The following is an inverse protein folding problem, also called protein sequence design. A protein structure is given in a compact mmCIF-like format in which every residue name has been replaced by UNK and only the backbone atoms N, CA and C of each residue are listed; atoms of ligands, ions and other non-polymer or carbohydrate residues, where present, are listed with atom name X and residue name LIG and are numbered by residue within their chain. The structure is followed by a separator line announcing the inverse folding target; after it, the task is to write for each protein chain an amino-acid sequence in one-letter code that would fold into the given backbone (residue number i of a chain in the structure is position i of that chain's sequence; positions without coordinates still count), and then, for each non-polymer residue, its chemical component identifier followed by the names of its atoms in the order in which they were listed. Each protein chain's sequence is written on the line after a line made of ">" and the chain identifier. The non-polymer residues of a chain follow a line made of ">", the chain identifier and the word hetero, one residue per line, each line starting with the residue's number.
data_IF_849216634658
#
_entry.id   IF_849216634658
#
_cell.length_a   1.000
_cell.length_b   1.000
_cell.length_c   1.000
_cell.angle_alpha   90.00
_cell.angle_beta   90.00
_cell.angle_gamma   90.00
#
_symmetry.space_group_name_H-M   'P 1'
#
loop_
_entity.id
_entity.type
_entity.pdbx_description
1 polymer ?
#
# COMPACT_ATOMS: atom_id res chain seq x y z
N UNK A 1 17.29 -10.97 -3.15
CA UNK A 1 17.20 -9.66 -1.84
C UNK A 1 18.30 -9.71 -1.41
N UNK A 2 18.74 -8.53 -1.32
CA UNK A 2 19.79 -8.61 -0.76
C UNK A 2 19.30 -7.59 0.35
N UNK A 3 19.19 -7.63 1.74
CA UNK A 3 18.70 -6.81 2.94
C UNK A 3 20.09 -6.05 3.09
N UNK A 4 20.23 -4.70 3.46
CA UNK A 4 21.31 -3.92 4.03
C UNK A 4 21.20 -3.12 4.95
N UNK A 5 21.34 -3.66 6.13
CA UNK A 5 21.61 -2.57 7.63
C UNK A 5 22.43 -1.60 7.40
N UNK A 6 21.56 -0.28 7.37
CA UNK A 6 22.47 1.28 7.30
C UNK A 6 22.91 1.64 8.97
N UNK A 7 23.44 2.62 8.73
CA UNK A 7 24.34 3.14 9.82
C UNK A 7 23.47 3.33 11.18
N UNK A 8 22.23 3.98 10.82
CA UNK A 8 21.13 4.61 11.66
C UNK A 8 20.09 2.96 12.32
N UNK A 9 20.35 1.80 11.91
CA UNK A 9 19.58 1.09 12.55
C UNK A 9 18.28 0.69 11.34
N UNK A 10 18.37 1.46 10.47
CA UNK A 10 17.16 0.96 9.36
C UNK A 10 17.70 -0.36 8.56
N UNK A 11 16.59 -0.78 7.42
CA UNK A 11 17.06 -1.89 6.86
C UNK A 11 16.73 -1.34 5.01
N UNK A 12 17.83 -1.54 4.53
CA UNK A 12 17.28 -0.62 2.63
C UNK A 12 17.73 -2.45 2.14
N UNK A 13 16.54 -2.51 1.00
CA UNK A 13 17.04 -2.94 -0.17
C UNK A 13 16.33 -2.60 -1.56
N UNK A 14 16.24 -3.39 -2.40
CA UNK A 14 16.06 -3.28 -3.64
C UNK A 14 14.63 -4.33 -4.41
N UNK A 15 13.43 -3.77 -4.35
CA UNK A 15 12.42 -4.83 -5.04
C UNK A 15 13.10 -5.44 -6.64
N UNK A 16 12.22 -6.19 -6.59
CA UNK A 16 12.30 -7.13 -8.08
C UNK A 16 12.41 -5.90 -9.62
N UNK A 17 11.14 -5.08 -9.25
CA UNK A 17 11.23 -4.38 -10.10
C UNK A 17 12.32 -2.61 -10.07
N UNK A 18 13.18 -3.02 -9.24
CA UNK A 18 14.02 -1.78 -9.27
C UNK A 18 13.66 -0.67 -8.29
N UNK A 19 12.72 -1.12 -7.33
CA UNK A 19 12.78 0.15 -6.41
C UNK A 19 13.21 0.18 -4.99
N UNK A 20 13.87 1.05 -5.07
CA UNK A 20 15.04 0.82 -3.06
C UNK A 20 13.84 1.40 -2.14
N UNK A 21 13.96 0.39 -1.04
CA UNK A 21 13.22 0.49 0.09
C UNK A 21 13.78 0.82 1.33
N UNK A 22 13.50 1.97 2.24
CA UNK A 22 14.15 2.01 3.91
C UNK A 22 12.74 1.54 4.27
N UNK A 23 13.53 0.76 5.37
CA UNK A 23 12.30 0.46 6.36
C UNK A 23 13.38 1.06 7.52
N UNK A 24 12.55 1.78 8.72
CA UNK A 24 13.04 1.67 9.83
C UNK A 24 11.79 0.84 10.77
N UNK A 25 12.02 0.81 11.75
CA UNK A 25 11.76 -0.19 13.29
C UNK A 25 11.68 1.27 14.37
N UNK A 26 10.67 1.04 15.40
CA UNK A 26 10.80 2.11 16.29
C UNK A 26 10.24 1.10 17.61
N UNK A 27 10.82 1.04 18.75
CA UNK A 27 10.11 0.40 20.11
C UNK A 27 8.97 1.35 20.28
N UNK A 28 7.46 0.61 20.83
CA UNK A 28 6.56 1.55 21.13
C UNK A 28 6.16 0.06 22.24
N UNK A 29 5.74 1.21 23.36
CA UNK A 29 4.77 0.05 23.96
C UNK A 29 3.40 -0.10 23.53
N UNK A 30 2.67 -1.32 23.87
CA UNK A 30 1.47 -2.09 22.64
C UNK A 30 0.73 -1.09 22.96
N UNK A 31 0.37 -0.97 24.66
CA UNK A 31 -0.89 -0.10 25.12
C UNK A 31 -0.78 1.66 24.39
N UNK A 32 -2.24 1.79 24.20
CA UNK A 32 -2.37 3.02 23.08
C UNK A 32 -1.63 3.06 21.84
N UNK A 33 -0.72 2.41 21.31
CA UNK A 33 -0.11 2.30 20.20
C UNK A 33 -1.03 2.57 19.18
N UNK A 34 -2.71 2.39 19.01
CA UNK A 34 -2.92 2.07 17.95
C UNK A 34 -4.14 3.61 17.86
N UNK A 35 -4.48 4.25 19.48
CA UNK A 35 -5.53 4.93 19.46
C UNK A 35 -5.16 6.22 18.58
N UNK A 36 -4.04 7.00 17.88
CA UNK A 36 -4.09 7.80 17.64
C UNK A 36 -4.03 7.70 15.68
N UNK A 37 -4.02 6.09 15.45
CA UNK A 37 -4.16 5.72 13.89
C UNK A 37 -5.92 5.86 13.99
N UNK A 38 -6.43 5.15 15.04
CA UNK A 38 -7.98 5.28 14.75
C UNK A 38 -8.51 6.73 15.12
N UNK A 39 -7.91 7.31 16.19
CA UNK A 39 -8.60 8.34 16.11
C UNK A 39 -8.48 9.65 14.68
N UNK A 40 -7.40 9.22 13.74
CA UNK A 40 -7.05 9.75 12.76
C UNK A 40 -7.76 9.40 11.34
N UNK A 41 -8.25 8.38 11.63
CA UNK A 41 -9.57 7.76 10.48
C UNK A 41 -10.90 8.09 10.80
N UNK A 42 -10.80 8.94 11.80
CA UNK A 42 -12.38 10.07 11.61
C UNK A 42 -12.15 11.24 10.57
N UNK A 43 -10.77 11.48 10.24
CA UNK A 43 -10.73 12.35 9.01
C UNK A 43 -9.86 12.05 8.00
N UNK A 44 -9.11 10.94 8.01
CA UNK A 44 -8.09 10.50 6.89
C UNK A 44 -8.18 9.12 6.42
N UNK A 45 -8.09 8.87 5.13
CA UNK A 45 -8.28 7.71 4.38
C UNK A 45 -7.63 6.63 5.25
N UNK A 46 -7.60 5.05 5.52
CA UNK A 46 -6.59 4.41 6.08
C UNK A 46 -8.14 3.22 6.17
N UNK A 47 -7.02 1.84 7.23
CA UNK A 47 -7.70 1.07 7.89
C UNK A 47 -7.06 0.81 8.46
N UNK A 48 -7.66 0.58 9.96
CA UNK A 48 -6.90 -0.66 11.34
C UNK A 48 -7.33 -2.27 10.80
N UNK A 49 -6.42 -2.95 11.67
CA UNK A 49 -6.76 -4.44 11.07
C UNK A 49 -6.36 -4.52 12.99
N UNK A 50 -7.33 -5.64 13.36
CA UNK A 50 -7.13 -5.96 14.80
C UNK A 50 -7.81 -7.00 14.85
N UNK A 51 -6.64 -7.86 15.21
CA UNK A 51 -7.06 -9.05 16.46
C UNK A 51 -7.04 -8.59 17.53
N UNK A 52 -8.40 -8.82 18.19
CA UNK A 52 -7.96 -8.90 19.92
C UNK A 52 -8.28 -10.23 20.98
N UNK A 53 -7.96 -11.25 19.94
CA UNK A 53 -8.21 -12.49 20.97
C UNK A 53 -7.41 -13.32 20.59
N UNK A 54 -7.01 -13.88 21.71
CA UNK A 54 -5.42 -14.88 21.87
C UNK A 54 -6.21 -16.57 21.80
N UNK A 55 -5.77 -17.16 20.87
CA UNK A 55 -6.19 -18.54 20.96
C UNK A 55 -4.50 -19.27 20.97
N UNK A 56 -4.10 -20.02 22.07
CA UNK A 56 -2.75 -20.09 21.99
C UNK A 56 -2.51 -21.25 20.76
N UNK A 57 -1.51 -21.22 20.19
CA UNK A 57 -1.07 -22.15 18.87
C UNK A 57 -1.60 -21.87 17.45
N UNK A 58 -2.82 -20.61 17.86
CA UNK A 58 -3.97 -20.41 16.93
C UNK A 58 -4.01 -18.92 15.81
N UNK A 59 -4.19 -18.30 17.36
CA UNK A 59 -4.24 -16.82 17.35
C UNK A 59 -3.35 -15.75 18.10
N UNK A 60 -2.51 -14.82 17.83
CA UNK A 60 -1.64 -14.00 18.57
C UNK A 60 -2.79 -12.55 18.02
N UNK A 61 -2.68 -12.00 19.65
CA UNK A 61 -2.66 -10.39 19.55
C UNK A 61 -2.04 -9.87 18.41
N UNK A 62 -2.15 -8.73 17.75
CA UNK A 62 -1.90 -7.86 16.58
C UNK A 62 -2.55 -6.77 16.48
N UNK A 63 -2.07 -5.66 16.33
CA UNK A 63 -2.44 -4.58 15.47
C UNK A 63 -1.84 -4.24 14.07
N UNK A 64 -2.35 -3.47 13.45
CA UNK A 64 -1.94 -2.94 11.98
C UNK A 64 -3.20 -1.62 11.72
N UNK A 65 -2.35 -0.68 11.58
CA UNK A 65 -2.51 0.76 11.10
C UNK A 65 -2.05 0.91 9.77
N UNK A 66 -3.03 1.78 8.50
CA UNK A 66 -2.56 2.21 7.38
C UNK A 66 -3.16 3.49 7.96
N UNK A 67 -2.66 4.56 7.65
CA UNK A 67 -3.51 6.06 7.37
C UNK A 67 -2.44 6.93 6.56
N UNK A 68 -3.43 7.51 5.96
CA UNK A 68 -3.11 8.13 4.39
C UNK A 68 -1.94 7.68 3.51
N UNK A 69 -2.56 6.71 3.30
CA UNK A 69 -2.60 5.54 1.72
C UNK A 69 -1.76 6.68 0.89
N UNK A 70 -0.31 5.78 -0.12
CA UNK A 70 -0.41 6.83 -1.05
C UNK A 70 -1.47 6.85 -2.24
N UNK A 71 -1.76 5.74 -2.37
CA UNK A 71 -2.78 4.85 -3.58
C UNK A 71 -4.31 4.38 -2.83
N UNK A 72 -5.14 4.93 -4.08
CA UNK A 72 -6.32 3.95 -3.39
C UNK A 72 -6.94 3.01 -5.31
N UNK A 73 -6.86 2.05 -5.06
CA UNK A 73 -7.73 0.80 -6.37
C UNK A 73 -8.83 0.99 -6.19
N UNK A 74 -9.92 1.39 -6.95
CA UNK A 74 -11.82 1.08 -6.59
C UNK A 74 -11.56 0.13 -8.44
N UNK A 75 -12.21 -0.82 -8.26
CA UNK A 75 -13.14 -1.24 -9.41
C UNK A 75 -14.62 -1.52 -9.31
N UNK A 76 -15.14 -1.07 -10.11
CA UNK A 76 -17.09 -1.78 -10.59
C UNK A 76 -16.95 -2.66 -11.68
N UNK A 77 -17.38 -3.59 -11.57
CA UNK A 77 -17.29 -4.55 -12.70
C UNK A 77 -15.99 -4.76 -13.14
N UNK A 78 -15.73 -4.70 -14.60
CA UNK A 78 -14.15 -4.31 -14.64
C UNK A 78 -13.27 -3.35 -15.56
N UNK A 79 -14.49 -2.26 -15.04
CA UNK A 79 -13.67 -0.68 -15.15
C UNK A 79 -13.16 -0.48 -13.51
N UNK A 80 -11.67 -0.22 -13.24
CA UNK A 80 -10.86 0.24 -12.49
C UNK A 80 -9.86 1.51 -12.85
N UNK A 81 -10.17 1.96 -11.76
CA UNK A 81 -8.92 3.17 -11.24
C UNK A 81 -8.13 3.16 -10.31
N UNK A 82 -7.11 3.58 -10.40
CA UNK A 82 -5.67 3.86 -9.06
C UNK A 82 -5.73 5.41 -9.30
N UNK A 83 -5.34 6.06 -8.01
CA UNK A 83 -5.98 7.12 -8.07
C UNK A 83 -4.89 7.38 -6.72
N UNK A 84 -3.98 8.49 -6.84
CA UNK A 84 -3.08 9.06 -6.29
C UNK A 84 -4.20 10.27 -4.86
N UNK A 85 -3.53 9.23 -3.86
CA UNK A 85 -4.00 10.38 -2.86
C UNK A 85 -2.71 11.29 -1.99
N UNK A 86 -1.62 11.38 -2.35
CA UNK A 86 -0.39 12.45 -1.98
C UNK A 86 0.24 12.22 -3.02
N UNK A 87 1.64 13.38 -2.91
CA UNK A 87 2.57 12.94 -3.58
C UNK A 87 3.35 11.76 -3.79
N UNK A 88 3.67 10.88 -2.67
CA UNK A 88 4.06 9.60 -2.98
C UNK A 88 3.37 8.23 -3.86
N UNK A 89 1.86 8.51 -3.57
CA UNK A 89 0.72 8.00 -4.93
C UNK A 89 1.44 8.28 -6.26
N UNK A 90 1.68 10.17 -6.88
CA UNK A 90 2.03 10.48 -8.04
C UNK A 90 3.40 9.72 -8.60
N UNK A 91 4.44 10.10 -7.20
CA UNK A 91 5.35 9.08 -7.99
C UNK A 91 5.34 7.59 -8.35
N UNK A 92 4.53 6.87 -7.80
CA UNK A 92 3.90 5.41 -7.54
C UNK A 92 3.45 5.01 -9.30
N UNK A 93 2.36 6.10 -9.59
CA UNK A 93 1.56 5.66 -11.29
C UNK A 93 2.22 5.83 -12.08
N UNK A 94 3.41 5.86 -12.05
CA UNK A 94 4.10 5.73 -13.78
C UNK A 94 4.77 4.45 -13.80
N UNK A 95 4.64 3.88 -12.51
CA UNK A 95 5.64 2.85 -12.63
C UNK A 95 4.78 1.02 -12.80
N UNK A 96 3.33 1.79 -12.02
CA UNK A 96 2.57 0.56 -12.38
C UNK A 96 1.53 1.35 -13.42
N UNK A 97 1.33 2.08 -14.26
CA UNK A 97 1.05 2.32 -15.84
C UNK A 97 1.99 1.92 -16.29
N UNK A 98 3.27 2.29 -16.18
CA UNK A 98 4.21 1.09 -17.26
C UNK A 98 3.52 -0.66 -17.02
N UNK A 99 3.89 -1.04 -15.97
CA UNK A 99 3.29 -2.60 -15.31
C UNK A 99 2.15 -2.96 -16.44
N UNK A 100 0.88 -1.61 -16.38
CA UNK A 100 0.24 -2.59 -16.94
C UNK A 100 -0.29 -2.21 -17.93
N UNK A 101 0.29 -1.62 -18.95
CA UNK A 101 0.53 -1.43 -20.49
C UNK A 101 1.24 -2.39 -21.51
N UNK A 102 2.27 -3.23 -20.06
CA UNK A 102 2.61 -4.52 -20.98
C UNK A 102 1.56 -5.29 -20.91
N UNK A 103 0.22 -5.50 -20.09
CA UNK A 103 -0.45 -6.80 -19.88
C UNK A 103 -1.73 -6.80 -21.37
N UNK A 104 -1.83 -8.05 -21.85
CA UNK A 104 -2.89 -8.51 -22.78
C UNK A 104 -3.96 -7.84 -22.62
N UNK A 105 -4.43 -8.12 -20.95
CA UNK A 105 -6.03 -8.39 -20.64
C UNK A 105 -6.55 -6.91 -19.88
N UNK A 106 -5.61 -5.79 -20.29
CA UNK A 106 -5.87 -4.51 -19.40
C UNK A 106 -5.99 -3.30 -20.94
N UNK A 107 -6.74 -2.59 -21.01
CA UNK A 107 -7.07 -1.50 -21.56
C UNK A 107 -6.55 -0.12 -21.08
N UNK A 108 -5.86 0.58 -20.95
CA UNK A 108 -5.76 1.58 -20.20
C UNK A 108 -6.49 2.86 -21.03
N UNK A 109 -7.72 3.25 -20.72
CA UNK A 109 -8.40 4.53 -21.18
C UNK A 109 -7.94 5.71 -20.87
N UNK A 110 -7.48 6.13 -19.48
CA UNK A 110 -6.67 7.48 -19.21
C UNK A 110 -5.27 7.52 -18.46
N UNK A 111 -4.81 8.10 -18.40
CA UNK A 111 -3.78 8.40 -17.49
C UNK A 111 -2.90 9.80 -17.45
N UNK A 112 -3.09 10.31 -15.83
CA UNK A 112 -2.19 11.75 -15.62
C UNK A 112 -1.51 11.21 -14.17
N UNK A 113 -1.10 12.77 -14.17
CA UNK A 113 -0.54 12.45 -12.31
C UNK A 113 -1.21 12.22 -11.26
N UNK A 114 -2.59 12.10 -11.36
CA UNK A 114 -3.17 11.30 -10.36
C UNK A 114 -4.10 9.97 -10.51
N UNK A 115 -4.18 10.10 -11.68
CA UNK A 115 -5.10 8.90 -11.93
C UNK A 115 -5.05 7.84 -12.69
N UNK A 116 -4.98 6.42 -13.12
CA UNK A 116 -4.70 5.45 -14.21
C UNK A 116 -6.39 5.08 -14.34
N UNK A 117 -7.10 5.55 -15.81
CA UNK A 117 -8.67 4.34 -15.31
C UNK A 117 -8.11 3.54 -16.41
N UNK A 118 -8.40 2.47 -15.87
CA UNK A 118 -8.39 1.21 -17.23
C UNK A 118 -9.69 -0.05 -17.36
N UNK A 119 -9.79 -0.56 -17.89
CA UNK A 119 -10.95 -2.00 -17.85
C UNK A 119 -10.15 -3.26 -18.26
N UNK A 120 -10.65 -4.40 -17.65
CA UNK A 120 -10.08 -5.35 -17.86
C UNK A 120 -11.06 -6.17 -18.59
N UNK A 121 -10.15 -7.16 -19.29
CA UNK A 121 -10.83 -7.65 -20.35
C UNK A 121 -11.65 -9.36 -19.83
N UNK A 122 -12.74 -9.60 -20.92
CA UNK A 122 -13.21 -10.70 -20.31
C UNK A 122 -12.09 -11.70 -20.11
N UNK A 123 -12.48 -12.63 -19.45
CA UNK A 123 -11.70 -14.02 -19.05
C UNK A 123 -12.41 -15.00 -20.45
N UNK A 124 -11.40 -15.23 -21.26
CA UNK A 124 -11.67 -16.75 -22.43
C UNK A 124 -12.15 -17.33 -22.16
#
# INVERSE_FOLDING_TARGET
>A
MTLKVLENGAESFVTAGGITITRVRHDRPYEGAIDTYVDGLNSRRGAVFSSNYEYPGRYTRWDTAIIDPPLVISARGRAMRIEALNGRGEALLPVIGRTLGGLSEVTIAETSKKLIRLDVAKPG
#
